data_IF_370321045741
#
_entry.id   IF_370321045741
#
_cell.length_a   1.000
_cell.length_b   1.000
_cell.length_c   1.000
_cell.angle_alpha   90.00
_cell.angle_beta   90.00
_cell.angle_gamma   90.00
#
_symmetry.space_group_name_H-M   'P 1'
#
loop_
_entity.id
_entity.type
_entity.pdbx_description
1 polymer ?
#
# COMPACT_ATOMS: atom_id res chain seq x y z
N UNK A 1 1.99 2.41 -30.70
CA UNK A 1 3.25 2.26 -30.34
C UNK A 1 3.83 3.88 -29.54
N UNK A 2 2.25 4.59 -29.54
CA UNK A 2 2.69 5.95 -28.72
C UNK A 2 2.72 6.08 -27.42
N UNK A 3 2.05 4.84 -26.77
CA UNK A 3 2.00 4.60 -25.63
C UNK A 3 2.70 4.65 -24.75
N UNK A 4 4.03 3.65 -25.24
CA UNK A 4 5.30 3.57 -24.87
C UNK A 4 6.50 4.13 -24.02
N UNK A 5 6.30 4.99 -24.78
CA UNK A 5 7.25 6.22 -24.96
C UNK A 5 7.10 7.64 -24.09
N UNK A 6 5.86 7.63 -23.78
CA UNK A 6 5.33 8.18 -22.47
C UNK A 6 5.73 7.46 -21.20
N UNK A 7 5.68 6.48 -20.58
CA UNK A 7 6.02 5.55 -19.93
C UNK A 7 7.44 6.03 -19.43
N UNK A 8 8.34 5.71 -20.55
CA UNK A 8 9.83 5.70 -20.16
C UNK A 8 10.46 6.90 -19.91
N UNK A 9 9.83 8.33 -19.52
CA UNK A 9 10.05 9.76 -19.47
C UNK A 9 9.31 9.36 -17.90
N UNK A 10 8.55 8.82 -17.50
CA UNK A 10 7.85 8.93 -15.87
C UNK A 10 9.09 8.14 -14.89
N UNK A 11 9.44 7.30 -15.40
CA UNK A 11 9.84 6.32 -14.79
C UNK A 11 11.60 6.40 -14.69
N UNK A 12 12.17 6.15 -13.13
CA UNK A 12 13.46 6.58 -13.16
C UNK A 12 14.58 7.65 -12.67
N UNK A 13 13.32 9.21 -12.01
CA UNK A 13 13.64 10.22 -11.36
C UNK A 13 13.68 10.04 -9.79
N UNK A 14 14.18 10.72 -9.55
CA UNK A 14 14.67 11.00 -8.12
C UNK A 14 13.23 11.38 -6.84
N UNK A 15 12.01 11.25 -7.61
CA UNK A 15 10.93 12.11 -6.61
C UNK A 15 9.58 11.02 -6.08
N UNK A 16 9.39 11.06 -5.38
CA UNK A 16 8.41 10.29 -4.94
C UNK A 16 7.08 11.19 -4.50
N UNK A 17 6.21 10.67 -4.86
CA UNK A 17 4.48 11.43 -3.85
C UNK A 17 4.82 10.94 -1.95
N UNK A 18 4.41 11.71 -0.95
CA UNK A 18 4.21 11.66 -0.09
C UNK A 18 2.59 11.95 0.38
N UNK A 19 1.51 10.92 0.73
CA UNK A 19 0.55 11.08 0.95
C UNK A 19 0.09 10.46 2.09
N UNK A 20 -0.29 11.96 2.75
CA UNK A 20 -0.55 12.29 4.18
C UNK A 20 -2.00 12.11 4.58
N UNK A 21 -2.26 11.45 5.67
CA UNK A 21 -3.77 10.87 6.42
C UNK A 21 -4.57 12.22 6.80
N UNK A 22 -3.97 13.28 6.36
CA UNK A 22 -5.04 14.73 6.45
C UNK A 22 -5.47 14.63 4.96
N UNK A 23 -5.03 13.89 3.97
CA UNK A 23 -5.29 13.84 2.42
C UNK A 23 -4.53 14.51 1.55
N UNK A 24 -3.51 15.35 1.88
CA UNK A 24 -2.41 16.08 1.57
C UNK A 24 -1.76 15.09 0.69
N UNK A 25 -0.88 15.82 -0.49
CA UNK A 25 0.04 15.07 -1.36
C UNK A 25 1.17 16.07 -1.35
N UNK A 26 2.51 15.57 -1.04
CA UNK A 26 3.75 16.04 -1.04
C UNK A 26 4.53 15.46 -2.35
N UNK A 27 4.93 16.24 -3.13
CA UNK A 27 6.41 15.96 -3.59
C UNK A 27 7.88 16.12 -3.07
N UNK A 28 8.40 14.84 -3.05
CA UNK A 28 9.61 14.66 -2.38
C UNK A 28 10.47 14.11 -2.94
N UNK A 29 11.81 14.24 -2.37
CA UNK A 29 13.05 13.90 -3.19
C UNK A 29 13.40 12.61 -2.53
N UNK A 30 13.58 11.49 -3.57
CA UNK A 30 14.30 10.67 -2.97
C UNK A 30 16.35 10.98 -2.95
N UNK A 31 16.81 10.01 -2.31
CA UNK A 31 18.32 10.43 -2.37
C UNK A 31 18.67 9.96 -4.33
N UNK A 32 19.87 10.26 -4.48
CA UNK A 32 19.97 10.73 -5.75
C UNK A 32 20.68 9.63 -6.60
N UNK A 33 20.47 7.92 -6.60
CA UNK A 33 21.31 7.37 -7.14
C UNK A 33 21.33 5.52 -6.37
N UNK A 34 20.96 5.82 -5.00
CA UNK A 34 21.19 4.42 -4.72
C UNK A 34 19.89 4.04 -3.83
N UNK A 35 19.53 2.60 -4.49
CA UNK A 35 18.03 2.29 -4.50
C UNK A 35 17.87 1.53 -3.16
N UNK A 36 18.65 1.44 -1.99
CA UNK A 36 18.55 1.21 -0.92
C UNK A 36 18.31 2.83 -0.02
N UNK A 37 18.67 3.47 -0.34
CA UNK A 37 18.30 4.80 -0.19
C UNK A 37 16.51 5.21 -1.02
N UNK A 38 16.15 4.65 -1.35
CA UNK A 38 14.50 4.99 -1.33
C UNK A 38 13.95 4.00 -0.45
N UNK A 39 14.04 2.99 -0.07
CA UNK A 39 13.72 2.23 1.17
C UNK A 39 13.76 3.14 2.20
N UNK A 40 14.50 3.38 2.54
CA UNK A 40 15.29 4.25 4.26
C UNK A 40 14.37 5.25 4.21
N UNK A 41 14.86 6.33 2.87
CA UNK A 41 13.69 7.32 2.78
C UNK A 41 12.40 7.39 2.74
N UNK A 42 11.48 6.52 2.16
CA UNK A 42 10.39 5.97 2.26
C UNK A 42 9.75 5.56 3.99
N UNK A 43 10.74 4.73 4.97
CA UNK A 43 11.04 4.95 6.08
C UNK A 43 10.25 6.37 7.20
N UNK A 44 11.69 6.92 6.58
CA UNK A 44 11.46 8.64 7.32
C UNK A 44 10.09 9.16 7.14
N UNK A 45 9.95 9.17 5.62
CA UNK A 45 8.97 10.38 5.70
C UNK A 45 7.52 9.41 6.04
N UNK A 46 7.23 7.96 6.25
CA UNK A 46 6.05 7.34 6.86
C UNK A 46 6.31 7.51 8.01
N UNK A 47 7.41 7.68 8.87
CA UNK A 47 8.09 7.84 10.14
C UNK A 47 7.58 5.96 10.78
N UNK A 48 8.34 4.47 10.16
CA UNK A 48 8.17 3.55 10.18
C UNK A 48 9.31 2.74 10.60
N UNK A 49 9.28 1.76 10.91
CA UNK A 49 10.48 0.97 11.11
C UNK A 49 10.12 -0.25 10.13
N UNK A 50 9.10 -0.51 9.49
CA UNK A 50 9.05 -2.09 8.67
C UNK A 50 8.23 -1.40 7.88
N UNK A 51 8.41 -1.20 5.68
CA UNK A 51 7.63 -1.27 5.17
C UNK A 51 7.31 -2.46 4.55
N UNK A 52 5.74 -2.13 4.34
CA UNK A 52 5.11 -3.41 3.12
C UNK A 52 4.90 -2.53 1.82
N UNK A 53 4.56 -3.00 0.53
CA UNK A 53 4.14 -2.59 -0.60
C UNK A 53 3.30 -2.80 -0.96
N UNK A 54 2.08 -2.39 -1.76
CA UNK A 54 0.90 -2.39 -1.92
C UNK A 54 0.56 -2.00 -3.68
N UNK A 55 0.12 -2.63 -4.19
CA UNK A 55 0.39 -2.35 -6.01
C UNK A 55 -0.85 -1.57 -5.89
N UNK A 56 -0.92 -0.53 -6.64
CA UNK A 56 -2.30 0.71 -6.86
C UNK A 56 -2.36 0.20 -8.72
N UNK A 57 -1.89 0.18 -9.28
CA UNK A 57 -1.79 0.19 -10.60
C UNK A 57 -0.29 -0.34 -11.38
N UNK A 58 -1.01 -2.08 -12.36
CA UNK A 58 0.07 -2.26 -13.26
C UNK A 58 -0.29 -1.16 -14.51
N UNK A 59 0.95 -0.43 -15.13
CA UNK A 59 0.91 0.41 -15.60
C UNK A 59 1.89 -0.30 -17.31
N UNK A 60 2.76 -1.56 -17.18
CA UNK A 60 3.29 -2.35 -17.95
C UNK A 60 3.62 -3.51 -17.11
N UNK A 61 3.93 -4.65 -18.38
CA UNK A 61 4.58 -5.59 -17.55
C UNK A 61 5.11 -5.45 -16.89
N UNK A 62 6.65 -4.73 -16.67
CA UNK A 62 7.58 -4.76 -15.55
C UNK A 62 7.54 -3.66 -15.11
N UNK A 63 6.48 -2.65 -15.01
CA UNK A 63 6.50 -1.17 -14.32
C UNK A 63 5.22 -1.22 -13.16
N UNK A 64 4.80 -1.14 -12.16
CA UNK A 64 3.41 -0.85 -11.17
C UNK A 64 4.05 -0.05 -10.47
N UNK A 65 2.87 0.75 -10.46
CA UNK A 65 2.40 2.07 -9.15
C UNK A 65 2.43 1.13 -7.98
N UNK A 66 3.18 1.13 -7.14
CA UNK A 66 3.09 1.22 -5.72
C UNK A 66 3.00 2.16 -4.64
N UNK A 67 2.10 1.67 -3.02
CA UNK A 67 2.12 2.75 -2.14
C UNK A 67 3.35 1.65 -1.53
N UNK A 68 4.55 2.64 -0.53
CA UNK A 68 5.02 2.33 0.74
C UNK A 68 4.49 2.43 1.81
N UNK A 69 3.94 1.14 2.50
CA UNK A 69 3.13 1.80 3.58
C UNK A 69 3.70 0.75 4.94
N UNK A 70 3.74 1.57 6.14
CA UNK A 70 3.79 0.97 7.14
C UNK A 70 2.91 -0.66 7.29
N UNK A 71 4.24 -1.79 7.65
CA UNK A 71 3.79 -3.35 7.88
C UNK A 71 3.11 -3.47 8.80
N UNK A 72 3.36 -2.47 10.32
CA UNK A 72 3.13 -2.50 11.39
C UNK A 72 1.67 -1.84 11.65
N UNK A 73 1.03 -1.39 10.89
CA UNK A 73 0.47 0.07 10.83
C UNK A 73 -0.59 0.09 12.17
N UNK A 74 -1.33 -1.60 11.80
CA UNK A 74 -2.61 -1.38 12.98
C UNK A 74 -1.85 -1.73 14.40
N UNK A 75 -0.61 -2.57 14.41
CA UNK A 75 0.42 -2.88 16.08
C UNK A 75 0.66 -1.38 16.37
N UNK A 76 1.30 -0.23 15.14
CA UNK A 76 2.07 1.19 15.74
C UNK A 76 1.03 1.58 16.11
N UNK A 77 -0.41 1.78 15.97
CA UNK A 77 -1.55 2.51 15.92
C UNK A 77 -2.61 2.28 16.17
N UNK A 78 -2.61 1.09 16.45
CA UNK A 78 -4.14 0.45 17.17
C UNK A 78 -5.11 0.94 16.19
N UNK A 79 -6.47 0.77 16.63
CA UNK A 79 -7.35 0.66 15.63
C UNK A 79 -8.25 2.68 16.01
N UNK A 80 -7.24 3.51 16.10
CA UNK A 80 -7.45 4.71 15.59
C UNK A 80 -7.74 5.43 14.23
N UNK A 81 -8.85 5.45 13.98
CA UNK A 81 -9.69 6.04 12.73
C UNK A 81 -8.81 7.55 12.37
N UNK A 82 -7.91 8.01 13.26
CA UNK A 82 -7.96 9.16 12.49
C UNK A 82 -6.03 8.71 12.09
N UNK A 83 -6.01 7.53 12.34
CA UNK A 83 -4.86 7.49 11.20
C UNK A 83 -4.65 6.83 9.99
N UNK A 84 -6.41 6.91 9.35
CA UNK A 84 -6.78 5.87 7.62
C UNK A 84 -6.35 7.02 7.14
N UNK A 85 -5.52 6.71 6.35
CA UNK A 85 -5.06 7.46 4.89
C UNK A 85 -6.02 7.57 3.75
N UNK A 86 -7.35 8.41 3.68
CA UNK A 86 -8.60 8.32 2.97
C UNK A 86 -8.33 8.12 1.51
N UNK A 87 -6.97 8.49 1.10
CA UNK A 87 -6.68 8.50 -0.30
C UNK A 87 -6.17 7.20 -0.48
N UNK A 88 -5.16 6.50 0.30
CA UNK A 88 -4.03 5.05 0.28
C UNK A 88 -5.42 4.39 0.19
N UNK A 89 -6.53 4.04 1.11
CA UNK A 89 -7.51 3.36 1.25
C UNK A 89 -8.83 3.39 0.27
N UNK A 90 -8.54 4.54 -0.28
CA UNK A 90 -9.82 4.73 -1.27
C UNK A 90 -9.02 3.66 -2.87
N UNK A 91 -8.06 4.10 -2.95
CA UNK A 91 -7.34 3.36 -4.36
C UNK A 91 -7.39 2.02 -4.08
N UNK A 92 -6.63 1.46 -2.62
CA UNK A 92 -6.98 -0.06 -2.10
C UNK A 92 -7.93 -0.88 -2.55
N UNK A 93 -9.09 -0.08 -2.60
CA UNK A 93 -10.12 -0.65 -2.66
C UNK A 93 -11.00 -0.34 -3.66
N UNK A 94 -10.20 -0.02 -4.68
CA UNK A 94 -10.52 -0.24 -6.26
C UNK A 94 -11.81 1.30 -6.77
N UNK A 95 -11.70 2.19 -5.38
CA UNK A 95 -12.63 3.34 -5.16
C UNK A 95 -13.74 2.96 -4.81
N UNK A 96 -14.04 1.62 -4.44
CA UNK A 96 -15.18 1.00 -3.30
C UNK A 96 -15.12 1.28 -1.96
N UNK A 97 -16.20 1.08 -1.18
CA UNK A 97 -16.36 0.89 -0.15
C UNK A 97 -15.18 0.21 0.51
N UNK A 98 -14.68 0.62 1.58
CA UNK A 98 -13.94 -0.01 2.16
C UNK A 98 -13.64 -1.36 2.65
N UNK A 99 -13.31 -2.12 2.51
CA UNK A 99 -12.92 -3.62 3.85
C UNK A 99 -11.65 -3.82 4.13
N UNK A 100 -10.69 -3.22 3.91
CA UNK A 100 -9.29 -2.61 4.37
C UNK A 100 -9.32 -1.28 4.55
N UNK A 101 -8.35 -0.69 5.50
CA UNK A 101 -8.12 0.36 6.18
C UNK A 101 -6.19 0.70 6.16
N UNK A 102 -6.26 1.50 4.88
CA UNK A 102 -4.61 1.61 4.88
C UNK A 102 -4.62 2.65 5.87
N UNK A 103 -3.28 2.53 6.78
CA UNK A 103 -3.23 3.31 8.35
C UNK A 103 -2.06 4.62 7.45
N UNK A 104 -1.62 5.45 8.25
CA UNK A 104 -0.40 6.35 8.40
C UNK A 104 -0.16 7.02 6.99
N UNK A 105 0.89 7.31 7.10
CA UNK A 105 1.18 8.44 5.77
C UNK A 105 1.72 7.20 5.07
N UNK A 106 1.98 7.25 3.17
CA UNK A 106 2.49 6.45 2.32
C UNK A 106 3.53 7.11 1.29
N UNK A 107 3.54 6.26 0.47
CA UNK A 107 4.64 6.88 -0.15
C UNK A 107 4.81 6.15 -1.82
N UNK A 108 4.50 6.90 -2.75
CA UNK A 108 4.25 6.17 -3.67
C UNK A 108 5.16 6.66 -4.67
N UNK A 109 5.33 5.18 -5.44
CA UNK A 109 6.34 5.56 -6.31
C UNK A 109 6.44 4.22 -7.54
N UNK A 110 7.51 3.75 -8.23
CA UNK A 110 7.19 3.01 -8.89
C UNK A 110 8.08 1.55 -8.40
N UNK A 111 7.98 0.50 -8.92
CA UNK A 111 8.31 -0.75 -9.14
C UNK A 111 8.37 -1.45 -10.11
N UNK A 112 9.55 -1.54 -10.63
CA UNK A 112 10.04 -2.13 -12.25
C UNK A 112 10.66 -3.66 -11.51
N UNK A 113 10.14 -4.34 -12.41
CA UNK A 113 10.74 -6.06 -12.33
C UNK A 113 12.06 -6.55 -13.28
N UNK A 114 13.06 -6.34 -12.25
CA UNK A 114 14.38 -6.88 -13.22
C UNK A 114 15.10 -7.96 -12.83
N UNK A 115 15.86 -8.76 -13.84
CA UNK A 115 15.68 -10.04 -13.24
C UNK A 115 16.28 -10.51 -12.47
N UNK A 116 17.04 -9.06 -11.32
CA UNK A 116 17.51 -9.09 -9.84
C UNK A 116 16.39 -9.52 -8.47
N UNK A 117 15.65 -9.10 -9.20
CA UNK A 117 13.88 -8.70 -8.80
C UNK A 117 13.35 -7.83 -8.39
N UNK A 118 12.62 -7.36 -7.46
CA UNK A 118 11.59 -5.62 -7.99
C UNK A 118 12.53 -4.79 -6.79
N UNK A 119 12.44 -3.64 -8.29
CA UNK A 119 13.16 -2.34 -7.57
C UNK A 119 12.26 -1.62 -7.29
N UNK A 120 12.59 -0.54 -6.36
CA UNK A 120 11.47 0.71 -6.33
C UNK A 120 12.63 1.65 -6.59
N UNK A 121 12.05 2.63 -7.48
CA UNK A 121 12.11 3.86 -8.36
C UNK A 121 11.58 4.85 -8.25
N UNK A 122 11.93 5.93 -8.17
CA UNK A 122 11.25 7.32 -8.40
C UNK A 122 10.79 7.85 -9.66
N UNK A 123 9.91 8.54 -9.60
CA UNK A 123 9.49 9.32 -10.68
C UNK A 123 10.39 10.70 -11.01
N UNK A 124 10.02 11.28 -12.35
CA UNK A 124 10.49 12.70 -12.49
C UNK A 124 9.62 13.51 -12.20
N UNK A 125 10.11 14.69 -11.69
CA UNK A 125 9.82 15.57 -10.88
C UNK A 125 8.51 15.85 -11.70
N UNK A 126 8.01 16.27 -13.23
CA UNK A 126 7.22 16.71 -13.90
C UNK A 126 5.73 15.37 -13.47
N UNK A 127 6.18 14.37 -13.62
CA UNK A 127 5.51 13.03 -13.26
C UNK A 127 4.93 13.07 -12.12
N UNK A 128 5.62 13.32 -10.69
CA UNK A 128 5.29 13.34 -9.41
C UNK A 128 4.50 15.02 -9.03
N UNK A 129 4.75 15.84 -9.83
CA UNK A 129 3.40 17.27 -9.28
C UNK A 129 2.22 16.78 -10.22
N UNK A 130 2.29 16.36 -11.40
CA UNK A 130 0.93 15.84 -12.02
C UNK A 130 0.56 15.26 -11.47
N UNK A 131 0.93 13.76 -11.00
CA UNK A 131 -0.26 12.66 -10.20
C UNK A 131 -0.17 13.10 -8.64
N UNK A 132 0.68 14.23 -8.59
CA UNK A 132 0.15 14.72 -6.90
C UNK A 132 -1.40 15.52 -6.92
N UNK A 133 -0.99 16.44 -7.87
CA UNK A 133 -1.88 17.18 -8.26
C UNK A 133 -3.16 16.82 -8.94
N UNK A 134 -3.31 15.76 -9.46
CA UNK A 134 -4.60 14.62 -10.19
C UNK A 134 -5.20 14.19 -8.38
N UNK A 135 -3.98 13.45 -8.15
CA UNK A 135 -4.83 13.06 -6.45
C UNK A 135 -5.71 13.90 -5.68
N UNK A 136 -5.00 15.25 -5.55
CA UNK A 136 -5.66 16.03 -4.37
C UNK A 136 -7.05 16.76 -5.04
N UNK A 137 -6.80 16.89 -6.72
CA UNK A 137 -8.51 17.22 -7.47
C UNK A 137 -9.14 16.55 -7.83
N UNK A 138 -8.90 14.98 -7.79
CA UNK A 138 -9.93 14.28 -8.47
C UNK A 138 -10.31 13.37 -7.53
N UNK A 139 -8.85 12.31 -6.88
CA UNK A 139 -9.06 11.68 -6.26
C UNK A 139 -9.62 11.93 -4.43
N UNK A 140 -8.81 12.51 -3.45
CA UNK A 140 -9.13 13.19 -2.14
C UNK A 140 -10.80 13.31 -2.20
N UNK A 141 -11.21 14.24 -3.47
CA UNK A 141 -13.02 14.54 -2.83
C UNK A 141 -13.73 13.55 -2.63
N UNK A 142 -13.36 12.25 -4.16
CA UNK A 142 -14.23 10.95 -4.23
C UNK A 142 -13.48 9.97 -2.44
N UNK A 143 -12.53 10.08 -2.30
CA UNK A 143 -11.84 9.51 -0.89
C UNK A 143 -12.52 9.67 -0.18
N UNK A 144 -12.85 11.36 -0.03
CA UNK A 144 -13.77 11.88 1.37
C UNK A 144 -14.71 11.48 1.55
N UNK A 145 -15.68 11.01 0.33
CA UNK A 145 -17.38 10.68 0.00
C UNK A 145 -17.06 9.46 0.75
N UNK A 146 -16.12 8.46 -0.04
CA UNK A 146 -16.08 7.25 -0.04
C UNK A 146 -16.05 6.35 1.26
N UNK A 147 -14.33 6.64 1.43
CA UNK A 147 -13.77 6.30 3.19
C UNK A 147 -14.27 7.20 4.52
N UNK A 148 -15.00 6.39 5.00
CA UNK A 148 -15.56 7.20 6.47
C UNK A 148 -15.11 5.78 7.32
N UNK A 149 -14.21 6.39 7.95
CA UNK A 149 -13.74 4.63 9.18
C UNK A 149 -14.87 5.07 10.00
N UNK A 150 -15.02 4.17 10.85
CA UNK A 150 -16.11 4.12 12.00
C UNK A 150 -15.15 4.34 13.00
N UNK A 151 -15.47 4.89 14.08
CA UNK A 151 -14.96 5.63 15.38
C UNK A 151 -13.72 4.58 15.69
N UNK A 152 -13.72 3.98 15.78
CA UNK A 152 -12.88 3.06 16.11
C UNK A 152 -12.99 1.60 15.04
N UNK A 153 -11.74 1.58 14.43
CA UNK A 153 -11.70 0.40 13.21
C UNK A 153 -11.94 -0.81 14.33
N UNK A 154 -12.53 -1.90 13.09
CA UNK A 154 -12.16 -3.20 13.54
C UNK A 154 -11.04 -4.08 13.69
N UNK A 155 -10.87 -4.62 14.60
CA UNK A 155 -9.33 -5.31 14.91
C UNK A 155 -9.25 -6.31 13.69
N UNK A 156 -8.00 -6.68 12.79
CA UNK A 156 -8.07 -6.93 11.56
C UNK A 156 -8.24 -8.65 11.83
N UNK A 157 -9.26 -9.47 11.96
CA UNK A 157 -9.09 -10.79 12.14
C UNK A 157 -8.07 -11.67 10.86
N UNK A 158 -7.13 -12.17 11.83
CA UNK A 158 -5.93 -13.01 11.41
C UNK A 158 -6.74 -14.51 11.04
N UNK A 159 -6.86 -14.91 9.54
CA UNK A 159 -7.34 -16.38 9.84
C UNK A 159 -6.05 -17.24 9.61
N UNK A 160 -5.71 -18.10 10.01
CA UNK A 160 -4.66 -19.00 9.78
C UNK A 160 -5.04 -20.59 9.60
N UNK A 161 -4.65 -20.76 8.41
CA UNK A 161 -5.59 -22.09 8.49
C UNK A 161 -4.02 -22.86 7.66
N UNK A 162 -4.08 -23.92 8.09
CA UNK A 162 -3.06 -25.09 7.85
C UNK A 162 -3.98 -26.42 6.76
N UNK A 163 -2.98 -26.44 6.01
CA UNK A 163 -3.12 -27.44 5.12
C UNK A 163 -2.38 -28.97 5.46
N UNK A 164 -2.86 -30.37 4.58
CA UNK A 164 -2.13 -31.31 4.25
C UNK A 164 -0.41 -31.50 4.05
N UNK A 165 -1.06 -30.29 2.58
CA UNK A 165 0.73 -30.43 1.26
C UNK A 165 0.22 -29.01 0.80
N UNK A 166 1.40 -28.66 0.61
CA UNK A 166 1.34 -27.42 -0.43
C UNK A 166 0.32 -27.53 -1.20
N UNK A 167 0.17 -28.85 -2.71
CA UNK A 167 -0.88 -28.66 -3.40
C UNK A 167 -2.07 -28.61 -2.74
N UNK A 168 -2.89 -28.31 -1.49
CA UNK A 168 -4.04 -28.49 -1.31
C UNK A 168 -3.85 -26.80 -0.90
N UNK A 169 -3.32 -26.52 -0.23
CA UNK A 169 -3.00 -24.91 -0.37
C UNK A 169 -3.46 -23.94 -1.58
N UNK A 170 -2.08 -24.52 -2.39
CA UNK A 170 -2.63 -24.14 -3.77
C UNK A 170 -4.10 -24.32 -4.61
N UNK A 171 -4.55 -25.18 -4.78
CA UNK A 171 -5.86 -25.60 -4.97
C UNK A 171 -6.60 -25.06 -4.48
N UNK A 172 -6.70 -24.80 -2.97
CA UNK A 172 -7.43 -23.50 -2.11
C UNK A 172 -7.77 -22.23 -2.78
N UNK A 173 -6.63 -21.86 -2.65
CA UNK A 173 -6.26 -20.64 -3.47
C UNK A 173 -6.49 -20.16 -4.66
N UNK A 174 -6.88 -21.28 -5.59
CA UNK A 174 -7.03 -21.28 -6.91
C UNK A 174 -8.20 -21.12 -7.18
N UNK A 175 -9.07 -21.91 -5.85
CA UNK A 175 -10.72 -21.88 -5.82
C UNK A 175 -11.13 -22.78 -5.97
N UNK A 176 -10.20 -24.14 -5.64
CA UNK A 176 -11.28 -25.19 -5.68
C UNK A 176 -11.64 -25.32 -4.40
N UNK A 177 -13.09 -25.25 -4.04
CA UNK A 177 -13.97 -25.62 -3.27
C UNK A 177 -13.88 -26.97 -2.55
N UNK A 178 -13.39 -27.88 -3.06
CA UNK A 178 -13.34 -29.34 -2.41
C UNK A 178 -12.38 -29.68 -1.63
N UNK A 179 -11.36 -28.81 -1.17
CA UNK A 179 -9.79 -28.49 -0.76
C UNK A 179 -10.39 -27.68 0.68
N UNK A 180 -10.61 -28.73 1.76
CA UNK A 180 -10.88 -28.05 3.03
C UNK A 180 -9.65 -27.87 4.08
N UNK A 181 -9.78 -26.12 4.76
CA UNK A 181 -8.14 -26.29 5.15
C UNK A 181 -8.63 -27.76 6.48
N UNK A 182 -7.37 -28.08 6.99
CA UNK A 182 -7.34 -29.31 8.14
C UNK A 182 -7.59 -28.67 9.18
N UNK A 183 -6.97 -27.01 9.67
CA UNK A 183 -7.54 -26.41 10.81
C UNK A 183 -7.70 -24.57 10.55
N UNK A 184 -8.43 -24.17 10.79
CA UNK A 184 -8.72 -22.84 10.38
C UNK A 184 -8.86 -22.23 12.20
N UNK A 185 -8.31 -21.06 12.17
CA UNK A 185 -7.98 -20.66 13.82
C UNK A 185 -8.41 -19.31 13.18
N UNK A 186 -9.31 -18.40 13.57
CA UNK A 186 -9.11 -17.12 13.19
C UNK A 186 -8.95 -16.12 14.85
N UNK A 187 -7.90 -15.37 14.71
CA UNK A 187 -7.51 -14.66 15.70
C UNK A 187 -8.05 -13.61 15.78
N UNK A 188 -8.89 -13.27 16.32
CA UNK A 188 -9.06 -11.63 16.83
C UNK A 188 -8.30 -10.75 17.60
N UNK A 189 -7.59 -9.80 17.39
CA UNK A 189 -6.66 -8.59 18.03
C UNK A 189 -7.77 -8.86 19.58
N UNK A 190 -6.98 -9.47 20.40
CA UNK A 190 -7.92 -8.82 21.98
C UNK A 190 -7.53 -7.56 22.25
N UNK A 191 -8.39 -6.98 23.21
CA UNK A 191 -7.63 -5.96 23.86
C UNK A 191 -6.88 -6.69 25.06
N UNK A 192 -5.37 -6.28 25.10
CA UNK A 192 -4.55 -7.05 26.11
C UNK A 192 -4.94 -6.11 27.76
N UNK A 193 -5.86 -6.76 28.54
CA UNK A 193 -5.61 -6.24 29.33
C UNK A 193 -5.02 -7.05 30.14
N UNK A 194 -3.71 -6.34 30.51
CA UNK A 194 -2.75 -6.56 31.43
C UNK A 194 -3.11 -6.80 32.55
N UNK A 195 -3.78 -8.19 33.10
CA UNK A 195 -3.78 -8.18 34.22
C UNK A 195 -2.58 -8.46 35.48
N UNK A 196 -2.67 -7.31 35.83
CA UNK A 196 -1.90 -7.42 37.16
C UNK A 196 -1.69 -8.49 38.07
#
# INVERSE_FOLDING_TARGET
MAMQTGIAEQVGGCYCIVIKTDGTSEVRKFAEQDHTAVYDKAREYIGCKWLDNVVVQRVANDVQMVYLVNDNGYADWGNDSKKVNPIATYIYNGGNKPGHYILGDVVMCWLIDTPEGGEFVGMSELAAKRIAKETDEKVLPKAKEVVQPPEVLPNPKIRIMSFESTDDLVRHMEGDETVEPKEEVTISGGDGEAQS
#
